data_IF_750349403649
#
_entry.id   IF_750349403649
#
_cell.length_a   1.000
_cell.length_b   1.000
_cell.length_c   1.000
_cell.angle_alpha   90.00
_cell.angle_beta   90.00
_cell.angle_gamma   90.00
#
_symmetry.space_group_name_H-M   'P 1'
#
loop_
_entity.id
_entity.type
_entity.pdbx_description
1 polymer ?
#
# COMPACT_ATOMS: atom_id res chain seq x y z
N UNK A 1 30.73 -25.80 -13.31
CA UNK A 1 31.62 -25.50 -12.54
C UNK A 1 31.84 -26.82 -11.14
N UNK A 2 30.92 -26.48 -9.87
CA UNK A 2 30.79 -27.48 -8.75
C UNK A 2 30.06 -28.35 -8.81
N UNK A 3 28.95 -28.50 -9.65
CA UNK A 3 28.28 -29.91 -10.34
C UNK A 3 29.03 -30.50 -11.17
N UNK A 4 29.45 -29.82 -12.13
CA UNK A 4 30.56 -30.53 -13.31
C UNK A 4 31.26 -31.15 -12.46
N UNK A 5 32.37 -30.60 -11.34
CA UNK A 5 33.38 -31.16 -11.08
C UNK A 5 33.02 -32.59 -10.17
N UNK A 6 31.77 -32.24 -9.38
CA UNK A 6 31.21 -33.04 -8.95
C UNK A 6 31.19 -34.41 -9.27
N UNK A 7 30.43 -34.19 -10.52
CA UNK A 7 29.46 -35.07 -11.12
C UNK A 7 30.60 -36.04 -12.16
N UNK A 8 32.40 -35.22 -11.95
CA UNK A 8 33.38 -35.93 -12.15
C UNK A 8 34.54 -36.34 -11.47
N UNK A 9 34.10 -36.11 -10.42
CA UNK A 9 34.97 -36.91 -9.02
C UNK A 9 34.14 -38.42 -8.81
N UNK A 10 35.66 -39.28 -8.09
CA UNK A 10 34.81 -40.15 -7.15
C UNK A 10 34.12 -39.63 -6.23
N UNK A 11 33.30 -40.86 -5.71
CA UNK A 11 32.29 -40.76 -4.77
C UNK A 11 32.63 -39.84 -3.15
N UNK A 12 34.08 -40.55 -2.81
CA UNK A 12 34.79 -39.87 -2.00
C UNK A 12 35.44 -38.38 -1.97
N UNK A 13 35.84 -38.60 -2.99
CA UNK A 13 36.51 -37.58 -3.29
C UNK A 13 35.52 -35.80 -3.45
N UNK A 14 34.24 -36.44 -3.69
CA UNK A 14 33.22 -35.44 -4.27
C UNK A 14 32.69 -35.09 -2.48
N UNK A 15 32.75 -35.90 -1.96
CA UNK A 15 32.20 -35.75 -0.62
C UNK A 15 33.32 -34.75 0.16
N UNK A 16 34.35 -35.49 0.09
CA UNK A 16 35.82 -34.32 0.29
C UNK A 16 35.72 -32.81 0.16
N UNK A 17 35.20 -32.59 -1.43
CA UNK A 17 35.16 -31.42 -1.82
C UNK A 17 33.52 -30.31 -1.29
N UNK A 18 33.05 -31.11 -0.83
CA UNK A 18 31.91 -30.51 -0.34
C UNK A 18 32.12 -30.21 0.36
N UNK A 19 32.90 -31.06 1.69
CA UNK A 19 32.70 -30.42 3.01
C UNK A 19 34.04 -29.96 2.98
N UNK A 20 34.47 -29.11 2.09
CA UNK A 20 35.68 -28.32 2.59
C UNK A 20 35.10 -27.37 2.56
N UNK A 21 36.04 -26.67 3.83
CA UNK A 21 35.72 -25.37 4.39
C UNK A 21 36.47 -24.55 3.86
N UNK A 22 35.96 -23.59 3.15
CA UNK A 22 36.53 -22.19 3.34
C UNK A 22 36.13 -21.45 3.91
N UNK A 23 36.89 -20.44 4.26
CA UNK A 23 36.50 -19.42 4.90
C UNK A 23 35.98 -19.87 6.19
N UNK A 24 36.30 -20.83 6.75
CA UNK A 24 35.64 -21.35 8.01
C UNK A 24 33.93 -22.04 7.76
N UNK A 25 34.22 -21.95 6.46
CA UNK A 25 32.28 -22.50 6.05
C UNK A 25 32.45 -23.44 4.83
N UNK A 26 31.13 -24.96 5.33
CA UNK A 26 31.34 -25.70 4.15
C UNK A 26 31.15 -24.76 2.77
N UNK A 27 31.75 -25.39 1.85
CA UNK A 27 31.32 -25.13 0.39
C UNK A 27 30.11 -25.21 -0.60
N UNK A 28 29.67 -26.49 -0.07
CA UNK A 28 28.51 -26.73 -1.21
C UNK A 28 27.36 -26.34 -0.41
N UNK A 29 27.47 -26.00 0.91
CA UNK A 29 26.17 -25.49 2.06
C UNK A 29 25.62 -23.90 0.99
N UNK A 30 27.10 -23.00 0.87
CA UNK A 30 26.64 -21.78 0.09
C UNK A 30 26.50 -21.60 -0.92
N UNK A 31 26.80 -22.58 -1.93
CA UNK A 31 26.41 -22.77 -3.34
C UNK A 31 25.29 -23.29 -3.16
N UNK A 32 24.42 -24.19 -2.59
CA UNK A 32 23.82 -24.42 -3.01
C UNK A 32 22.25 -23.01 -2.13
N UNK A 33 22.50 -22.93 -1.30
CA UNK A 33 21.77 -21.54 -0.87
C UNK A 33 21.74 -20.55 -1.88
N UNK A 34 23.09 -19.91 -2.37
CA UNK A 34 22.72 -19.62 -3.33
C UNK A 34 21.82 -19.66 -4.48
N UNK A 35 22.06 -21.00 -4.97
CA UNK A 35 20.94 -21.47 -5.82
C UNK A 35 19.70 -21.49 -5.75
N UNK A 36 19.29 -21.67 -4.14
CA UNK A 36 18.24 -21.85 -3.76
C UNK A 36 17.54 -20.42 -3.68
N UNK A 37 18.45 -19.07 -3.22
CA UNK A 37 17.84 -17.63 -3.36
C UNK A 37 16.57 -17.51 -3.95
N UNK A 38 17.00 -18.17 -5.68
CA UNK A 38 16.79 -17.93 -7.05
C UNK A 38 15.04 -18.53 -7.13
N UNK A 39 15.62 -19.99 -6.81
CA UNK A 39 14.28 -20.78 -6.75
C UNK A 39 13.02 -20.25 -5.76
N UNK A 40 13.49 -20.29 -4.93
CA UNK A 40 12.43 -19.61 -3.49
C UNK A 40 11.51 -18.27 -4.31
N UNK A 41 12.21 -17.52 -4.35
CA UNK A 41 11.45 -16.30 -5.76
C UNK A 41 10.65 -16.72 -6.26
N UNK A 42 11.58 -17.47 -7.35
CA UNK A 42 10.80 -17.76 -8.61
C UNK A 42 9.65 -19.08 -8.41
N UNK A 43 9.68 -20.04 -7.45
CA UNK A 43 8.48 -20.49 -6.91
C UNK A 43 7.20 -19.92 -6.49
N UNK A 44 7.37 -18.57 -5.64
CA UNK A 44 6.29 -17.69 -4.85
C UNK A 44 5.83 -17.08 -6.29
N UNK A 45 6.68 -16.68 -7.16
CA UNK A 45 6.08 -15.78 -8.39
C UNK A 45 5.10 -16.92 -8.81
N UNK A 46 5.41 -18.01 -9.57
CA UNK A 46 4.66 -19.02 -9.92
C UNK A 46 3.32 -19.48 -9.07
N UNK A 47 3.31 -19.32 -8.43
CA UNK A 47 2.13 -19.61 -7.41
C UNK A 47 1.00 -18.22 -6.80
N UNK A 48 1.51 -17.13 -7.05
CA UNK A 48 1.45 -16.02 -6.27
C UNK A 48 2.24 -14.62 -6.78
N UNK A 49 1.41 -13.13 -6.62
CA UNK A 49 1.82 -12.09 -6.59
C UNK A 49 3.02 -11.56 -5.96
N UNK A 50 4.44 -11.64 -6.46
CA UNK A 50 5.47 -11.20 -5.36
C UNK A 50 6.01 -9.88 -5.24
N UNK A 51 5.69 -8.90 -5.79
CA UNK A 51 5.18 -7.74 -5.74
C UNK A 51 5.50 -7.01 -4.22
N UNK A 52 4.30 -7.34 -3.49
CA UNK A 52 4.22 -7.09 -2.27
C UNK A 52 4.85 -8.00 -0.81
N UNK A 53 4.83 -9.27 -1.46
CA UNK A 53 5.69 -10.02 -0.83
C UNK A 53 7.45 -9.62 -0.19
N UNK A 54 7.72 -9.50 0.93
CA UNK A 54 8.58 -9.34 1.91
C UNK A 54 9.19 -11.19 1.65
N UNK A 55 10.84 -10.58 1.27
CA UNK A 55 12.04 -11.40 1.17
C UNK A 55 12.95 -11.72 2.63
N UNK A 56 12.84 -11.00 3.17
CA UNK A 56 13.52 -10.42 4.26
C UNK A 56 13.98 -11.32 5.23
N UNK A 57 13.56 -12.89 5.76
CA UNK A 57 14.16 -14.08 5.98
C UNK A 57 14.84 -14.91 5.17
N UNK A 58 14.76 -14.07 3.72
CA UNK A 58 16.11 -15.43 3.28
C UNK A 58 17.65 -14.64 3.40
N UNK A 59 17.59 -13.80 4.35
CA UNK A 59 19.03 -13.36 4.96
C UNK A 59 20.33 -14.61 4.50
N UNK A 60 20.17 -15.60 5.65
CA UNK A 60 20.76 -16.72 5.06
C UNK A 60 21.23 -17.17 3.81
N UNK A 61 20.29 -16.80 2.61
CA UNK A 61 20.68 -17.09 1.42
C UNK A 61 20.91 -16.55 0.68
N UNK A 62 20.77 -14.85 0.70
CA UNK A 62 21.84 -13.45 0.59
C UNK A 62 23.28 -13.72 0.92
N UNK A 63 23.28 -13.84 2.20
CA UNK A 63 24.39 -13.45 2.77
C UNK A 63 25.62 -14.82 1.79
N UNK A 64 24.39 -15.99 1.46
CA UNK A 64 25.19 -17.07 0.58
C UNK A 64 26.09 -16.74 -1.00
N UNK A 65 24.80 -16.04 -1.19
CA UNK A 65 25.08 -14.98 -2.41
C UNK A 65 26.63 -14.15 -2.78
N UNK A 66 26.33 -13.49 -1.42
CA UNK A 66 27.57 -12.23 -1.09
C UNK A 66 28.70 -13.21 -0.48
N UNK A 67 29.05 -14.19 -0.10
CA UNK A 67 29.48 -15.45 -0.01
C UNK A 67 30.34 -16.27 -0.95
N UNK A 68 29.49 -16.45 -1.92
CA UNK A 68 30.34 -17.38 -3.01
C UNK A 68 30.72 -16.07 -3.91
N UNK A 69 30.02 -14.91 -3.96
CA UNK A 69 30.26 -13.72 -5.19
C UNK A 69 32.02 -13.41 -4.54
N UNK A 70 32.29 -13.55 -3.51
CA UNK A 70 33.74 -12.65 -2.52
C UNK A 70 34.66 -13.71 -2.77
N UNK A 71 34.44 -15.28 -2.05
CA UNK A 71 35.31 -16.40 -2.18
C UNK A 71 35.46 -16.99 -3.84
N UNK A 72 33.93 -17.79 -4.67
CA UNK A 72 34.34 -18.06 -6.04
C UNK A 72 33.72 -17.06 -6.89
N UNK A 73 33.92 -16.25 -7.22
CA UNK A 73 32.91 -15.44 -8.45
C UNK A 73 32.79 -16.45 -9.75
N UNK A 74 33.65 -16.93 -9.85
CA UNK A 74 33.06 -18.12 -11.00
C UNK A 74 32.13 -19.20 -11.21
N UNK A 75 31.98 -19.71 -9.55
CA UNK A 75 31.18 -20.65 -9.30
C UNK A 75 29.70 -19.62 -9.39
N UNK A 76 29.48 -18.41 -8.90
CA UNK A 76 28.36 -17.84 -8.77
C UNK A 76 28.16 -17.35 -9.97
N UNK A 77 28.87 -16.99 -11.30
CA UNK A 77 28.57 -16.82 -12.60
C UNK A 77 27.71 -18.27 -13.31
N UNK A 78 28.55 -19.34 -12.96
CA UNK A 78 27.88 -20.10 -13.23
C UNK A 78 26.64 -20.85 -12.60
N UNK A 79 26.53 -20.51 -11.71
CA UNK A 79 25.05 -20.78 -10.95
C UNK A 79 24.11 -19.97 -11.77
N UNK A 80 24.08 -18.73 -11.85
CA UNK A 80 23.11 -18.10 -12.19
C UNK A 80 23.32 -17.67 -13.58
N UNK A 81 24.46 -18.25 -14.31
CA UNK A 81 24.14 -18.28 -16.13
C UNK A 81 23.42 -19.76 -16.89
N UNK A 82 23.81 -21.05 -15.86
CA UNK A 82 23.66 -22.32 -16.33
C UNK A 82 22.94 -23.23 -15.36
N UNK A 83 23.03 -22.61 -14.11
CA UNK A 83 21.84 -24.05 -13.61
C UNK A 83 20.77 -23.25 -13.08
N UNK A 84 20.52 -22.01 -12.70
CA UNK A 84 19.05 -21.49 -12.94
C UNK A 84 18.85 -21.55 -14.26
N UNK A 85 17.21 -21.71 -14.04
CA UNK A 85 16.48 -21.49 -15.65
C UNK A 85 16.19 -20.22 -15.45
N UNK A 86 15.80 -19.57 -16.93
CA UNK A 86 15.62 -17.99 -17.17
C UNK A 86 14.57 -17.81 -16.41
N UNK A 87 14.67 -16.80 -15.38
CA UNK A 87 13.04 -15.82 -14.54
C UNK A 87 12.61 -14.79 -14.89
N UNK A 88 11.30 -14.59 -15.15
CA UNK A 88 11.08 -13.06 -14.74
C UNK A 88 11.79 -12.25 -14.21
N UNK A 89 11.90 -11.03 -15.03
CA UNK A 89 12.20 -10.19 -14.88
C UNK A 89 12.14 -9.54 -13.48
N UNK A 90 10.96 -9.66 -12.61
CA UNK A 90 10.46 -9.27 -11.15
C UNK A 90 11.26 -9.99 -10.12
N UNK A 91 11.55 -11.67 -10.62
CA UNK A 91 12.33 -12.21 -9.67
C UNK A 91 13.36 -11.49 -9.55
N UNK A 92 13.90 -11.31 -10.78
CA UNK A 92 15.76 -10.87 -10.42
C UNK A 92 15.63 -9.17 -9.70
N UNK A 93 14.30 -8.99 -10.14
CA UNK A 93 14.58 -7.46 -9.73
C UNK A 93 14.61 -7.45 -7.90
N UNK A 94 13.81 -8.49 -7.67
CA UNK A 94 13.45 -8.71 -6.30
C UNK A 94 14.96 -9.34 -5.30
N UNK A 95 15.41 -10.32 -6.12
CA UNK A 95 16.97 -10.72 -5.79
C UNK A 95 17.80 -9.61 -5.23
N UNK A 96 17.86 -8.52 -7.13
CA UNK A 96 18.95 -7.55 -6.64
C UNK A 96 18.29 -6.49 -5.49
N UNK A 97 16.94 -6.28 -5.44
CA UNK A 97 16.99 -5.04 -4.56
C UNK A 97 17.13 -5.25 -2.87
N UNK A 98 16.91 -6.82 -2.43
CA UNK A 98 17.67 -7.28 -1.04
C UNK A 98 19.16 -7.15 -0.56
N UNK A 99 20.07 -7.90 -1.81
CA UNK A 99 21.33 -7.68 -2.06
C UNK A 99 21.36 -6.12 -2.22
N UNK A 100 21.03 -5.48 -2.65
CA UNK A 100 21.48 -3.89 -2.81
C UNK A 100 20.95 -3.33 -0.83
N UNK A 101 19.94 -3.50 -0.59
CA UNK A 101 19.88 -3.07 0.49
C UNK A 101 20.49 -3.77 1.90
N UNK A 102 21.16 -4.93 1.33
CA UNK A 102 22.19 -5.12 2.38
C UNK A 102 24.14 -4.72 1.74
N UNK A 103 23.58 -4.33 0.78
CA UNK A 103 25.07 -3.73 0.49
C UNK A 103 26.17 -4.41 -0.23
N UNK A 104 25.88 -5.51 -0.96
CA UNK A 104 26.51 -6.90 -1.46
C UNK A 104 27.04 -6.60 -3.22
N UNK A 105 27.04 -5.24 -3.28
CA UNK A 105 27.54 -4.91 -4.72
C UNK A 105 28.23 -5.81 -5.58
N UNK A 106 28.89 -6.61 -5.04
CA UNK A 106 29.55 -7.90 -5.89
C UNK A 106 28.88 -8.65 -6.50
N UNK A 107 27.86 -9.34 -5.72
CA UNK A 107 26.69 -9.70 -5.92
C UNK A 107 26.03 -9.71 -6.87
N UNK A 108 25.70 -8.37 -6.81
CA UNK A 108 24.37 -7.29 -7.63
C UNK A 108 25.02 -7.71 -9.05
N UNK A 109 26.22 -7.11 -8.98
CA UNK A 109 26.98 -6.76 -10.84
C UNK A 109 26.91 -8.16 -11.21
N UNK A 110 27.19 -9.57 -10.54
CA UNK A 110 27.35 -10.94 -11.00
C UNK A 110 25.95 -11.35 -11.88
N UNK A 111 24.98 -10.82 -10.34
CA UNK A 111 23.24 -11.50 -10.85
C UNK A 111 23.05 -10.92 -12.05
N UNK A 112 23.26 -9.33 -11.85
CA UNK A 112 23.25 -7.97 -12.93
C UNK A 112 23.16 -8.68 -14.41
N UNK A 113 24.34 -9.07 -14.67
CA UNK A 113 25.23 -9.60 -15.91
C UNK A 113 24.72 -10.93 -16.55
N UNK A 114 24.67 -12.01 -15.16
CA UNK A 114 24.50 -13.85 -15.74
C UNK A 114 23.12 -14.03 -15.50
N UNK A 115 22.50 -13.64 -14.32
CA UNK A 115 21.25 -14.38 -14.35
C UNK A 115 19.77 -13.73 -15.60
N UNK A 116 19.98 -14.71 -16.33
CA UNK A 116 18.78 -14.58 -17.56
C UNK A 116 17.52 -13.90 -16.80
N UNK A 117 16.95 -13.12 -17.52
CA UNK A 117 15.64 -12.54 -17.02
C UNK A 117 14.87 -12.91 -18.55
N UNK A 118 13.47 -12.25 -18.52
CA UNK A 118 12.10 -12.04 -19.53
C UNK A 118 11.25 -11.47 -18.98
N UNK A 119 10.52 -10.56 -20.17
CA UNK A 119 9.78 -9.67 -19.69
C UNK A 119 8.66 -10.37 -18.75
N UNK A 120 7.61 -9.73 -17.91
CA UNK A 120 6.33 -10.49 -17.10
C UNK A 120 6.07 -10.30 -18.28
N UNK A 121 4.65 -11.76 -18.98
CA UNK A 121 3.96 -11.68 -19.83
C UNK A 121 2.53 -10.76 -19.77
N UNK A 122 2.48 -10.17 -20.71
CA UNK A 122 1.67 -9.16 -20.39
C UNK A 122 0.43 -9.34 -19.62
N UNK A 123 -0.18 -10.67 -20.23
CA UNK A 123 -1.61 -10.81 -19.35
C UNK A 123 -1.60 -10.88 -17.81
N UNK A 124 0.03 -11.50 -17.42
CA UNK A 124 0.13 -11.63 -16.08
C UNK A 124 0.12 -10.23 -15.65
N UNK A 125 0.79 -9.68 -16.12
CA UNK A 125 0.90 -7.55 -15.56
C UNK A 125 -0.33 -7.09 -15.94
N UNK A 126 -0.81 -7.35 -16.71
CA UNK A 126 -2.73 -7.17 -16.26
C UNK A 126 -3.60 -7.25 -15.16
N UNK A 127 -3.35 -8.41 -15.20
CA UNK A 127 -4.38 -9.58 -14.09
C UNK A 127 -3.95 -8.86 -12.73
N UNK A 128 -2.17 -9.00 -12.37
CA UNK A 128 -1.72 -8.34 -11.55
C UNK A 128 -2.57 -6.85 -10.90
N UNK A 129 -2.05 -5.95 -12.35
CA UNK A 129 -3.01 -4.45 -12.16
C UNK A 129 -4.26 -4.40 -11.81
N UNK A 130 -5.14 -5.18 -12.04
CA UNK A 130 -6.42 -5.22 -12.26
C UNK A 130 -6.34 -5.53 -10.34
N UNK A 131 -5.75 -6.57 -9.91
CA UNK A 131 -6.14 -6.91 -8.29
C UNK A 131 -5.61 -5.92 -7.77
N UNK A 132 -5.09 -5.95 -8.26
CA UNK A 132 -4.05 -4.25 -6.89
C UNK A 132 -4.77 -3.41 -6.88
N UNK A 133 -5.70 -2.79 -8.20
CA UNK A 133 -5.97 -1.84 -8.49
C UNK A 133 -7.83 -1.79 -8.07
N UNK A 134 -8.11 -3.10 -7.95
CA UNK A 134 -9.83 -3.49 -7.42
C UNK A 134 -8.86 -3.48 -5.78
N UNK A 135 -8.07 -4.04 -5.12
CA UNK A 135 -7.96 -4.02 -3.57
C UNK A 135 -7.76 -2.54 -2.95
N UNK A 136 -6.63 -1.69 -3.88
CA UNK A 136 -6.89 0.17 -3.50
C UNK A 136 -8.27 0.22 -3.53
N UNK A 137 -8.99 0.14 -4.65
CA UNK A 137 -10.35 1.33 -4.69
C UNK A 137 -11.09 0.81 -3.72
N UNK A 138 -11.38 -0.93 -3.77
CA UNK A 138 -12.42 -0.87 -2.53
C UNK A 138 -12.21 -0.61 -1.12
N UNK A 139 -10.77 -0.76 -0.83
CA UNK A 139 -10.24 -0.70 1.31
C UNK A 139 -9.96 1.34 1.03
N UNK A 140 -9.83 1.61 -0.06
CA UNK A 140 -9.37 3.34 0.11
C UNK A 140 -10.28 4.00 -0.20
N UNK A 141 -10.96 3.76 -1.54
CA UNK A 141 -12.38 4.51 -1.91
C UNK A 141 -13.70 4.33 -1.72
N UNK A 142 -13.72 3.17 -2.14
CA UNK A 142 -15.60 2.48 -2.08
C UNK A 142 -15.70 2.49 -0.15
N UNK A 143 -15.26 1.74 0.10
CA UNK A 143 -15.34 1.76 1.93
C UNK A 143 -15.24 3.06 2.54
N UNK A 144 -14.57 3.94 2.04
CA UNK A 144 -14.68 4.96 3.06
C UNK A 144 -15.80 5.98 2.37
N UNK A 145 -16.08 5.96 1.03
CA UNK A 145 -17.42 7.16 0.21
C UNK A 145 -18.57 6.29 1.46
N UNK A 146 -18.55 4.91 1.63
CA UNK A 146 -19.94 4.36 1.99
C UNK A 146 -19.67 4.84 3.47
N UNK A 147 -18.74 4.35 4.34
CA UNK A 147 -18.30 4.91 5.39
C UNK A 147 -19.44 6.35 5.80
N UNK A 148 -18.85 7.65 4.68
CA UNK A 148 -19.01 8.87 5.50
C UNK A 148 -20.65 9.02 4.99
N UNK A 149 -20.87 8.51 3.56
CA UNK A 149 -22.65 8.26 3.39
C UNK A 149 -23.39 8.13 4.38
N UNK A 150 -22.45 6.84 5.43
CA UNK A 150 -23.87 6.35 6.61
C UNK A 150 -23.34 7.18 7.57
N UNK A 151 -22.47 7.64 7.84
CA UNK A 151 -22.16 9.05 9.41
C UNK A 151 -23.25 9.90 8.84
N UNK A 152 -22.93 10.76 7.56
CA UNK A 152 -24.34 11.74 7.19
C UNK A 152 -25.58 11.44 7.53
N UNK A 153 -25.89 9.83 6.80
CA UNK A 153 -27.32 9.66 6.96
C UNK A 153 -27.72 9.03 8.60
N UNK A 154 -26.75 8.89 9.24
CA UNK A 154 -27.32 8.72 10.65
C UNK A 154 -27.80 9.75 11.21
N UNK A 155 -26.44 10.67 11.19
CA UNK A 155 -26.96 12.18 11.86
C UNK A 155 -28.15 12.76 11.05
N UNK A 156 -28.51 12.78 9.86
CA UNK A 156 -29.43 13.22 9.03
C UNK A 156 -30.69 12.57 9.95
N UNK A 157 -30.80 11.51 9.77
CA UNK A 157 -31.91 10.56 10.22
C UNK A 157 -32.19 10.66 12.22
N UNK A 158 -31.57 10.06 12.78
CA UNK A 158 -31.67 9.53 13.49
C UNK A 158 -31.27 10.58 15.04
N UNK A 159 -29.89 11.43 14.45
CA UNK A 159 -29.53 12.43 15.66
C UNK A 159 -29.74 13.68 15.03
N UNK A 160 -30.86 14.40 14.79
CA UNK A 160 -31.04 15.18 13.97
C UNK A 160 -30.88 16.78 15.24
N UNK A 161 -31.24 16.49 16.50
CA UNK A 161 -31.58 17.18 17.53
C UNK A 161 -29.62 17.69 17.80
N UNK A 162 -28.94 16.96 17.33
CA UNK A 162 -27.24 16.44 17.86
C UNK A 162 -26.72 17.55 17.09
N UNK A 163 -27.21 17.80 15.68
CA UNK A 163 -27.11 18.81 14.68
C UNK A 163 -26.72 19.93 14.80
N UNK A 164 -27.25 20.41 15.72
CA UNK A 164 -27.20 21.76 16.95
C UNK A 164 -25.66 21.89 17.47
N UNK A 165 -25.12 21.02 17.81
CA UNK A 165 -24.73 20.94 19.10
C UNK A 165 -22.90 21.10 18.44
N UNK A 166 -22.32 22.20 19.16
CA UNK A 166 -21.03 22.70 19.07
C UNK A 166 -20.00 21.57 18.77
N UNK A 167 -20.44 20.52 19.25
CA UNK A 167 -19.34 19.19 19.85
C UNK A 167 -19.78 18.33 18.64
N UNK A 168 -20.84 18.51 17.69
CA UNK A 168 -20.95 18.17 16.53
C UNK A 168 -20.43 18.91 15.37
N UNK A 169 -20.49 19.78 15.37
CA UNK A 169 -20.90 20.81 13.76
C UNK A 169 -18.82 20.61 13.51
N UNK A 170 -18.30 20.52 14.38
CA UNK A 170 -16.88 19.85 13.95
C UNK A 170 -16.55 18.92 13.25
N UNK A 171 -16.73 17.82 13.57
CA UNK A 171 -16.76 16.67 12.89
C UNK A 171 -17.75 16.80 11.58
N UNK A 172 -18.69 17.21 11.61
CA UNK A 172 -19.84 17.49 10.54
C UNK A 172 -19.13 17.95 9.67
N UNK A 173 -18.39 19.54 9.95
CA UNK A 173 -17.98 20.13 9.67
C UNK A 173 -17.08 19.82 8.40
N UNK A 174 -16.15 18.81 9.16
CA UNK A 174 -15.18 17.83 8.50
C UNK A 174 -15.38 16.80 7.45
N UNK A 175 -16.62 16.04 7.83
CA UNK A 175 -18.03 15.34 6.84
C UNK A 175 -17.59 15.78 5.81
N UNK A 176 -18.42 17.20 6.54
CA UNK A 176 -18.58 18.15 5.25
C UNK A 176 -18.03 18.94 4.54
N UNK A 177 -16.52 18.59 4.51
CA UNK A 177 -15.57 19.03 3.83
C UNK A 177 -14.80 17.77 3.35
N UNK A 178 -14.96 17.80 1.92
CA UNK A 178 -13.74 16.60 1.10
C UNK A 178 -12.09 16.65 1.35
N UNK A 179 -12.06 18.02 1.77
CA UNK A 179 -10.51 18.48 1.46
C UNK A 179 -10.00 17.54 2.50
N UNK A 180 -10.42 17.48 3.73
CA UNK A 180 -10.40 16.67 5.35
C UNK A 180 -10.27 15.10 4.44
N UNK A 181 -11.07 14.33 3.63
CA UNK A 181 -11.04 13.50 3.18
C UNK A 181 -9.76 13.09 2.47
N UNK A 182 -9.25 14.68 1.54
CA UNK A 182 -8.57 14.53 0.20
C UNK A 182 -6.71 14.33 0.80
N UNK A 183 -7.00 14.47 2.38
CA UNK A 183 -5.49 14.54 2.98
C UNK A 183 -4.79 12.39 3.23
N UNK A 184 -5.87 11.81 2.96
CA UNK A 184 -5.47 10.54 3.02
C UNK A 184 -5.32 9.71 1.21
N UNK A 185 -6.38 10.41 0.47
CA UNK A 185 -6.64 10.05 -0.79
C UNK A 185 -4.64 10.16 -1.39
N UNK A 186 -4.15 9.08 -1.68
CA UNK A 186 -3.20 9.07 -2.27
C UNK A 186 -3.42 9.34 -3.95
N UNK A 187 -2.69 9.89 -4.93
CA UNK A 187 -2.45 10.08 -6.15
C UNK A 187 -2.76 8.95 -6.41
N UNK A 188 -2.01 7.63 -6.25
CA UNK A 188 -2.31 5.99 -6.19
C UNK A 188 -3.50 5.63 -6.50
N UNK A 189 -4.23 5.92 -5.66
CA UNK A 189 -5.81 5.64 -5.50
C UNK A 189 -6.75 5.50 -6.56
N UNK A 190 -6.48 7.21 -7.12
CA UNK A 190 -7.37 8.07 -8.22
C UNK A 190 -6.78 7.44 -9.75
N UNK A 191 -5.67 6.92 -9.77
CA UNK A 191 -4.96 6.37 -10.65
C UNK A 191 -5.14 4.70 -10.66
N UNK A 192 -5.54 4.18 -9.81
CA UNK A 192 -5.63 2.95 -9.97
C UNK A 192 -7.28 2.81 -10.06
N UNK A 193 -8.06 3.65 -9.45
CA UNK A 193 -9.33 4.37 -9.84
C UNK A 193 -9.50 4.28 -11.53
N UNK A 194 -8.76 5.48 -12.34
CA UNK A 194 -8.90 5.30 -13.82
C UNK A 194 -8.92 4.37 -14.55
N UNK A 195 -7.86 3.45 -13.98
CA UNK A 195 -6.97 2.05 -14.67
C UNK A 195 -8.39 1.09 -14.91
N UNK A 196 -9.24 1.15 -13.46
CA UNK A 196 -10.26 0.33 -13.50
C UNK A 196 -11.30 0.60 -14.36
N UNK A 197 -11.52 1.68 -14.34
CA UNK A 197 -12.63 2.76 -14.77
C UNK A 197 -12.20 2.40 -17.08
N UNK A 198 -10.97 2.60 -17.37
CA UNK A 198 -10.70 2.10 -18.93
C UNK A 198 -10.51 0.85 -19.21
N UNK A 199 -10.28 -0.34 -18.07
CA UNK A 199 -9.67 -1.52 -18.48
C UNK A 199 -10.98 -2.87 -17.83
N UNK A 200 -11.79 -2.31 -16.78
CA UNK A 200 -12.61 -3.18 -16.25
C UNK A 200 -13.82 -2.31 -15.47
N UNK A 201 -14.62 -2.06 -16.29
CA UNK A 201 -15.98 -1.35 -16.54
C UNK A 201 -16.66 -1.82 -15.76
N UNK A 202 -16.78 -3.41 -15.68
CA UNK A 202 -18.49 -4.36 -15.14
C UNK A 202 -17.36 -4.18 -13.35
N UNK A 203 -16.35 -4.55 -13.26
CA UNK A 203 -15.65 -4.58 -11.55
C UNK A 203 -15.72 -3.22 -10.78
N UNK A 204 -15.79 -1.96 -11.91
CA UNK A 204 -16.03 -0.89 -10.87
C UNK A 204 -17.42 -0.63 -11.03
N UNK A 205 -18.45 -0.75 -11.96
CA UNK A 205 -19.42 -0.81 -11.51
C UNK A 205 -19.72 -1.59 -10.62
N UNK A 206 -19.66 -2.90 -10.31
CA UNK A 206 -20.26 -3.65 -9.06
C UNK A 206 -19.96 -3.19 -7.57
N UNK A 207 -18.55 -2.37 -7.53
CA UNK A 207 -17.96 -1.48 -6.33
C UNK A 207 -19.16 -0.40 -5.78
N UNK A 208 -19.55 0.29 -6.86
CA UNK A 208 -19.99 1.56 -6.60
C UNK A 208 -21.92 1.22 -6.39
N UNK A 209 -22.11 0.28 -6.28
CA UNK A 209 -23.97 -0.35 -6.58
C UNK A 209 -24.72 0.20 -5.26
N UNK A 210 -23.93 0.44 -4.34
CA UNK A 210 -24.46 1.15 -2.87
C UNK A 210 -24.83 2.59 -2.42
N UNK A 211 -26.30 2.73 -2.73
CA UNK A 211 -26.62 4.34 -2.55
C UNK A 211 -26.19 4.93 -1.27
N UNK A 212 -25.72 6.27 -1.84
CA UNK A 212 -25.16 7.13 -0.83
C UNK A 212 -26.27 8.62 -0.70
N UNK A 213 -25.95 9.36 -0.08
CA UNK A 213 -26.19 10.72 0.36
C UNK A 213 -25.61 11.64 -0.85
N UNK A 214 -26.18 12.52 -1.03
CA UNK A 214 -26.20 13.48 -2.09
C UNK A 214 -24.94 14.44 -2.04
N UNK A 215 -25.02 14.56 -0.85
CA UNK A 215 -23.71 15.88 -0.66
C UNK A 215 -22.33 15.09 -0.20
N UNK A 216 -22.64 13.68 -0.56
CA UNK A 216 -21.26 13.07 -0.62
C UNK A 216 -20.77 12.99 -1.88
N UNK A 217 -21.81 13.06 -2.84
CA UNK A 217 -21.52 12.59 -4.22
C UNK A 217 -21.16 13.95 -4.83
N UNK A 218 -21.80 14.49 -4.30
CA UNK A 218 -21.40 16.40 -5.01
C UNK A 218 -20.15 16.68 -4.95
N UNK A 219 -19.78 16.37 -2.99
CA UNK A 219 -18.50 16.46 -3.04
C UNK A 219 -17.27 15.42 -3.58
N UNK A 220 -17.42 14.61 -3.66
CA UNK A 220 -16.66 13.51 -4.53
C UNK A 220 -16.55 14.54 -5.99
N UNK A 221 -17.69 14.66 -6.45
CA UNK A 221 -17.30 15.18 -7.93
C UNK A 221 -16.80 16.81 -7.43
N UNK A 222 -16.91 17.19 -7.03
CA UNK A 222 -16.21 19.13 -6.69
C UNK A 222 -14.91 18.23 -6.91
N UNK A 223 -14.47 17.51 -5.64
CA UNK A 223 -13.12 17.37 -5.42
C UNK A 223 -12.42 16.95 -6.63
N UNK A 224 -13.14 15.76 -7.93
CA UNK A 224 -12.65 14.91 -8.90
C UNK A 224 -12.14 16.32 -10.16
N UNK A 225 -13.11 17.22 -9.75
CA UNK A 225 -13.29 18.32 -10.75
C UNK A 225 -12.22 19.29 -10.10
N UNK A 226 -11.61 19.43 -8.80
CA UNK A 226 -10.43 20.46 -8.56
C UNK A 226 -9.11 19.22 -8.56
N UNK A 227 -8.83 18.14 -9.33
CA UNK A 227 -7.91 17.20 -9.31
C UNK A 227 -8.34 17.26 -11.41
N UNK A 228 -8.82 17.61 -11.69
CA UNK A 228 -9.21 17.54 -13.05
C UNK A 228 -9.45 16.31 -13.99
N UNK A 229 -9.65 15.64 -12.68
CA UNK A 229 -10.15 13.92 -12.89
C UNK A 229 -11.59 13.67 -13.46
N UNK A 230 -11.86 14.73 -14.76
CA UNK A 230 -13.17 14.68 -15.25
C UNK A 230 -13.82 13.37 -15.92
N UNK A 231 -13.00 12.36 -16.13
CA UNK A 231 -13.67 11.09 -16.57
C UNK A 231 -14.06 10.58 -15.69
N UNK A 232 -13.13 10.15 -14.38
CA UNK A 232 -14.25 10.09 -13.24
C UNK A 232 -15.74 10.54 -12.86
N UNK A 233 -15.33 12.02 -12.62
CA UNK A 233 -16.30 13.10 -12.70
C UNK A 233 -17.64 12.61 -13.45
N UNK A 234 -17.53 12.34 -14.88
CA UNK A 234 -18.81 11.67 -15.37
C UNK A 234 -19.16 9.90 -14.96
N UNK A 235 -18.15 9.37 -14.72
CA UNK A 235 -18.65 7.89 -14.45
C UNK A 235 -19.79 8.13 -13.04
N UNK A 236 -18.87 9.14 -12.35
CA UNK A 236 -19.66 8.89 -10.70
C UNK A 236 -21.23 9.65 -10.61
N UNK A 237 -21.16 10.59 -11.40
CA UNK A 237 -22.40 11.32 -11.90
C UNK A 237 -23.44 10.52 -12.48
N UNK A 238 -23.31 9.32 -13.50
CA UNK A 238 -24.15 8.59 -13.80
C UNK A 238 -24.38 7.39 -13.47
N UNK A 239 -23.18 6.74 -12.41
CA UNK A 239 -23.19 5.22 -11.83
C UNK A 239 -23.80 5.62 -10.29
N UNK A 240 -23.17 6.40 -9.54
CA UNK A 240 -23.88 6.47 -8.20
C UNK A 240 -25.48 6.51 -7.82
N UNK A 241 -25.47 5.89 -7.64
CA UNK A 241 -27.29 6.05 -6.85
C UNK A 241 -27.10 6.51 -5.47
N UNK A 242 -28.15 7.83 -5.31
CA UNK A 242 -28.61 8.23 -4.28
C UNK A 242 -30.05 8.00 -3.49
N UNK A 243 -29.97 8.59 -1.95
CA UNK A 243 -30.41 7.83 -1.86
C UNK A 243 -32.06 9.20 -1.66
N UNK A 244 -32.71 9.01 -2.15
CA UNK A 244 -34.35 9.97 -2.40
C UNK A 244 -34.37 10.35 -0.25
N UNK A 245 -34.01 11.29 -0.27
CA UNK A 245 -34.31 12.68 1.07
C UNK A 245 -34.83 13.45 1.04
N UNK A 246 -36.09 13.47 1.62
CA UNK A 246 -36.63 14.94 1.82
C UNK A 246 -35.82 15.92 2.59
N UNK A 247 -35.45 16.70 1.42
CA UNK A 247 -34.76 17.96 2.24
C UNK A 247 -33.67 18.26 2.88
N UNK A 248 -32.57 18.96 1.49
CA UNK A 248 -31.77 19.84 2.04
C UNK A 248 -31.69 20.51 3.67
N UNK A 249 -30.80 20.52 4.51
CA UNK A 249 -31.02 21.53 5.42
C UNK A 249 -29.66 22.92 5.30
N UNK A 250 -30.25 23.71 4.33
CA UNK A 250 -29.30 25.17 4.41
C UNK A 250 -28.46 24.79 6.37
N UNK A 251 -27.79 24.00 6.68
CA UNK A 251 -26.82 24.11 7.91
C UNK A 251 -26.73 25.73 7.95
N UNK A 252 -26.85 26.66 8.85
CA UNK A 252 -26.60 27.75 8.92
C UNK A 252 -25.17 28.14 9.41
N UNK A 253 -24.33 28.68 8.47
CA UNK A 253 -23.05 29.61 8.59
C UNK A 253 -22.99 29.39 10.57
N UNK A 254 -21.76 28.99 11.01
CA UNK A 254 -21.69 28.93 12.35
C UNK A 254 -22.26 30.26 12.77
N UNK A 255 -23.15 29.85 13.38
CA UNK A 255 -23.45 31.76 14.31
C UNK A 255 -22.20 31.56 15.89
N UNK A 256 -21.56 31.51 15.56
CA UNK A 256 -20.49 31.57 17.16
C UNK A 256 -21.18 32.67 17.77
N UNK A 257 -21.91 32.81 18.58
CA UNK A 257 -22.66 33.51 19.60
C UNK A 257 -24.07 33.05 20.38
N UNK A 258 -23.50 32.39 21.61
CA UNK A 258 -23.64 33.72 22.95
C UNK A 258 -22.46 33.51 23.87
N UNK A 259 -21.81 34.04 24.31
CA UNK A 259 -20.86 33.96 25.92
C UNK A 259 -22.05 34.01 26.79
N UNK A 260 -22.66 33.41 27.74
CA UNK A 260 -23.43 34.07 29.03
C UNK A 260 -22.72 34.67 29.75
N UNK A 261 -22.80 36.23 29.28
CA UNK A 261 -22.56 37.57 30.19
C UNK A 261 -23.22 37.79 31.21
N UNK A 262 -24.20 36.57 31.46
CA UNK A 262 -25.18 36.68 32.35
C UNK A 262 -24.97 35.63 33.72
N UNK A 263 -23.52 35.22 33.72
CA UNK A 263 -22.90 34.54 35.03
C UNK A 263 -21.45 35.76 35.51
N UNK A 264 -21.36 37.01 34.77
CA UNK A 264 -20.39 38.25 35.20
C UNK A 264 -21.14 39.14 36.30
N UNK A 265 -22.05 39.10 36.54
CA UNK A 265 -22.46 40.16 36.97
C UNK A 265 -23.16 40.07 38.53
N UNK A 266 -22.61 38.99 38.84
CA UNK A 266 -22.67 38.90 40.80
C UNK A 266 -21.64 38.47 41.47
N UNK A 267 -20.99 39.92 41.32
CA UNK A 267 -19.87 39.83 42.93
C UNK A 267 -19.04 41.25 42.78
N UNK A 268 -19.81 42.38 42.57
CA UNK A 268 -18.89 43.59 42.88
C UNK A 268 -20.00 44.86 42.97
N UNK A 269 -20.43 44.84 44.20
CA UNK A 269 -21.02 45.87 45.12
C UNK A 269 -20.85 45.78 46.31
N UNK A 270 -19.85 46.26 46.74
CA UNK A 270 -20.49 47.11 49.12
C UNK A 270 -20.24 45.71 49.74
N UNK A 271 -19.02 45.71 50.45
CA UNK A 271 -18.60 46.02 51.71
C UNK A 271 -17.52 46.78 51.61
N UNK A 272 -17.25 48.28 52.05
CA UNK A 272 -16.53 48.53 52.98
C UNK A 272 -16.58 48.28 54.31
N UNK A 273 -15.63 47.63 55.15
CA UNK A 273 -15.62 48.03 56.25
C UNK A 273 -13.88 48.00 56.88
N UNK A 274 -12.95 49.36 56.92
CA UNK A 274 -12.01 49.02 58.02
C UNK A 274 -12.57 48.58 59.13
N UNK A 275 -11.82 47.77 59.42
CA UNK A 275 -11.06 48.26 61.01
C UNK A 275 -10.28 47.75 61.57
N UNK A 276 -8.45 48.20 61.64
CA UNK A 276 -7.77 47.82 62.54
C UNK A 276 -8.50 47.40 63.78
N UNK A 277 -7.57 45.90 64.50
CA UNK A 277 -7.68 45.96 66.38
C UNK A 277 -6.17 45.49 66.47
N UNK A 278 -5.45 46.53 66.68
CA UNK A 278 -4.51 45.82 68.07
C UNK A 278 -5.67 45.45 69.47
#
# INVERSE_FOLDING_TARGET
>A
MFYDILNNMDLHEATTYEWEDIDGKPRYRWYKYALNSVYMISSIDDICDIDDISFDDLGTYYDSVAWVAKNDPKALVYIMRTLVEPVTDIVKQKLLSHLLERKYYKSCAIVEKHLVSFPVPAERTFTRKKAKSIKNVNKNIAKRICVLSNLLYELKTKDKEKLYMPEIQDPLSNLLNFESFSADLFREDLDSLEWLLQNAPDEINEMFTTKICQETKDRLLTYLAQKERYSLCQFFKETLPVFEMPFYFEIPPYSKEIVNENELFLLDEDDYFDEDEE
#
